data_IF_692637121953
#
_entry.id   IF_692637121953
#
_cell.length_a   1.000
_cell.length_b   1.000
_cell.length_c   1.000
_cell.angle_alpha   90.00
_cell.angle_beta   90.00
_cell.angle_gamma   90.00
#
_symmetry.space_group_name_H-M   'P 1'
#
loop_
_entity.id
_entity.type
_entity.pdbx_description
1 polymer ?
#
# COMPACT_ATOMS: atom_id res chain seq x y z
N UNK A 1 13.71 1.21 5.47
CA UNK A 1 13.43 0.57 5.09
C UNK A 1 13.11 0.34 3.42
N UNK A 2 13.69 -0.46 2.90
CA UNK A 2 13.64 -0.60 1.11
C UNK A 2 11.99 -1.33 0.79
N UNK A 3 11.26 -0.91 0.63
CA UNK A 3 9.87 -2.22 -0.62
C UNK A 3 9.78 -1.91 -1.92
N UNK A 4 9.36 -2.40 -2.44
CA UNK A 4 9.02 -2.52 -3.90
C UNK A 4 7.38 -3.27 -3.45
N UNK A 5 7.56 -2.04 -4.27
CA UNK A 5 5.50 -1.78 -4.51
C UNK A 5 4.78 -1.61 -5.83
N UNK A 6 3.71 -2.03 -5.41
CA UNK A 6 2.53 -2.04 -6.68
C UNK A 6 1.28 -2.07 -6.29
N UNK A 7 0.40 -0.74 -6.51
CA UNK A 7 -0.65 -0.09 -6.13
C UNK A 7 -1.71 0.35 -7.46
N UNK A 8 -3.22 0.00 -7.28
CA UNK A 8 -3.85 0.60 -7.87
C UNK A 8 -4.91 1.93 -6.90
N UNK A 9 -5.43 2.62 -7.68
CA UNK A 9 -6.46 3.50 -7.16
C UNK A 9 -7.82 3.64 -8.28
N UNK A 10 -9.02 3.41 -7.24
CA UNK A 10 -9.99 3.24 -8.07
C UNK A 10 -11.21 4.58 -6.91
N UNK A 11 -11.67 5.25 -7.70
CA UNK A 11 -13.22 5.88 -7.05
C UNK A 11 -14.15 5.31 -6.90
N UNK A 12 -15.25 5.51 -6.25
CA UNK A 12 -15.93 5.42 -5.31
C UNK A 12 -15.75 4.19 -4.13
N UNK A 13 -16.99 3.49 -4.17
CA UNK A 13 -16.84 2.49 -2.83
C UNK A 13 -16.13 1.16 -3.16
N UNK A 14 -15.82 0.43 -2.12
CA UNK A 14 -15.48 -1.05 -2.76
C UNK A 14 -16.22 -2.22 -3.09
N UNK A 15 -16.20 -2.24 -4.02
CA UNK A 15 -17.49 -3.06 -4.89
C UNK A 15 -17.54 -4.59 -3.99
N UNK A 16 -18.58 -4.76 -3.56
CA UNK A 16 -18.84 -6.05 -2.73
C UNK A 16 -17.98 -7.49 -3.41
N UNK A 17 -18.28 -7.66 -4.64
CA UNK A 17 -17.41 -8.17 -5.55
C UNK A 17 -16.02 -8.43 -5.11
N UNK A 18 -15.02 -7.31 -5.06
CA UNK A 18 -13.65 -7.41 -5.02
C UNK A 18 -13.47 -7.64 -3.54
N UNK A 19 -14.21 -6.78 -2.48
CA UNK A 19 -14.19 -7.54 -1.13
C UNK A 19 -14.34 -8.86 -0.68
N UNK A 20 -15.10 -9.32 -1.33
CA UNK A 20 -15.37 -10.59 -1.24
C UNK A 20 -14.63 -11.59 -2.26
N UNK A 21 -13.81 -11.27 -3.00
CA UNK A 21 -12.62 -12.16 -3.87
C UNK A 21 -11.49 -11.96 -3.08
N UNK A 22 -11.01 -10.61 -2.22
CA UNK A 22 -10.23 -10.39 -1.25
C UNK A 22 -10.04 -11.41 -0.14
N UNK A 23 -11.16 -11.34 0.48
CA UNK A 23 -11.98 -12.67 1.75
C UNK A 23 -11.79 -14.11 1.31
N UNK A 24 -11.86 -14.45 0.17
CA UNK A 24 -12.17 -15.51 -0.51
C UNK A 24 -11.14 -16.08 -0.69
N UNK A 25 -9.49 -15.46 -1.07
CA UNK A 25 -8.44 -15.17 -1.59
C UNK A 25 -7.79 -16.52 -0.68
N UNK A 26 -8.31 -16.22 0.55
CA UNK A 26 -7.22 -16.46 1.93
C UNK A 26 -7.75 -18.03 2.53
N UNK A 27 -6.98 -18.77 2.93
CA UNK A 27 -7.40 -20.03 3.69
C UNK A 27 -6.94 -19.60 5.53
N UNK A 28 -6.42 -18.72 5.66
CA UNK A 28 -6.07 -18.77 6.94
C UNK A 28 -6.72 -17.09 7.47
N UNK A 29 -6.53 -16.99 8.82
CA UNK A 29 -6.85 -15.57 9.24
C UNK A 29 -6.87 -14.56 8.28
N UNK A 30 -6.93 -13.29 8.43
CA UNK A 30 -6.37 -12.03 7.99
C UNK A 30 -6.43 -11.18 8.87
N UNK A 31 -5.68 -10.48 8.41
CA UNK A 31 -5.24 -9.56 9.97
C UNK A 31 -6.72 -9.14 10.14
N UNK A 32 -7.20 -8.52 11.34
CA UNK A 32 -8.23 -7.68 11.69
C UNK A 32 -8.04 -6.46 10.51
N UNK A 33 -9.61 -6.25 10.75
CA UNK A 33 -10.04 -4.66 10.11
C UNK A 33 -9.09 -3.37 10.81
N UNK A 34 -8.24 -3.12 9.92
CA UNK A 34 -7.97 -1.87 10.76
C UNK A 34 -8.51 -0.40 10.22
N UNK A 35 -9.28 0.26 11.18
CA UNK A 35 -10.06 1.68 10.82
C UNK A 35 -9.03 2.98 11.74
N UNK A 36 -8.43 3.76 10.62
CA UNK A 36 -7.51 4.55 11.47
C UNK A 36 -7.73 5.75 10.26
N UNK A 37 -6.86 6.40 10.89
CA UNK A 37 -6.88 7.99 9.99
C UNK A 37 -5.64 8.41 9.79
N UNK A 38 -4.84 9.02 8.34
CA UNK A 38 -4.09 9.33 8.11
C UNK A 38 -4.07 10.32 8.17
N UNK A 39 -2.84 11.37 8.48
CA UNK A 39 -2.68 12.80 7.75
C UNK A 39 -1.53 13.16 6.25
N UNK A 40 -1.41 13.64 5.69
CA UNK A 40 -0.71 13.87 4.62
C UNK A 40 -0.17 14.93 4.18
N UNK A 41 0.99 15.56 4.27
CA UNK A 41 1.57 16.63 3.89
C UNK A 41 1.04 16.83 1.99
N UNK A 42 -0.02 17.20 1.80
CA UNK A 42 -0.10 18.17 0.46
C UNK A 42 1.01 18.81 0.09
N UNK A 43 1.87 17.53 -0.92
CA UNK A 43 2.99 18.36 -1.74
C UNK A 43 2.25 19.02 -3.50
N UNK A 44 2.00 19.51 -3.56
CA UNK A 44 1.48 19.56 -4.91
C UNK A 44 2.79 19.44 -6.10
N UNK A 45 2.74 18.48 -7.54
CA UNK A 45 3.19 18.20 -8.13
C UNK A 45 4.91 17.29 -8.03
N UNK A 46 4.89 17.03 -6.48
CA UNK A 46 5.36 16.24 -6.26
C UNK A 46 5.17 14.64 -6.17
N UNK A 47 5.48 13.92 -7.29
CA UNK A 47 5.29 12.31 -7.16
C UNK A 47 5.86 11.18 -6.27
N UNK A 48 7.43 11.66 -5.83
CA UNK A 48 8.59 11.01 -5.62
C UNK A 48 8.33 11.28 -3.56
N UNK A 49 7.89 11.73 -2.88
CA UNK A 49 7.97 12.03 -1.97
C UNK A 49 6.69 12.01 -0.79
N UNK A 50 6.15 11.55 -0.48
CA UNK A 50 5.61 11.18 1.09
C UNK A 50 5.44 11.37 2.04
N UNK A 51 5.18 12.43 2.80
CA UNK A 51 5.17 12.67 3.97
C UNK A 51 3.18 12.50 5.36
N UNK A 52 3.66 11.41 5.54
CA UNK A 52 2.82 11.23 6.39
C UNK A 52 2.88 11.57 8.40
N UNK A 53 1.78 12.28 9.18
CA UNK A 53 0.97 12.14 9.94
C UNK A 53 0.36 10.45 10.71
N UNK A 54 0.58 10.08 11.50
CA UNK A 54 -0.23 8.71 12.50
C UNK A 54 0.31 8.78 13.79
N UNK A 55 -0.84 8.83 14.15
CA UNK A 55 -0.86 8.85 15.60
C UNK A 55 0.45 9.94 16.47
N UNK A 56 0.63 10.31 16.14
CA UNK A 56 2.30 11.32 15.84
C UNK A 56 3.83 11.11 15.82
N UNK A 57 3.31 10.30 15.27
CA UNK A 57 5.00 9.53 14.24
C UNK A 57 4.53 10.30 12.94
N UNK A 58 5.61 10.53 12.16
CA UNK A 58 6.20 10.96 11.30
C UNK A 58 7.27 10.04 10.31
N UNK A 59 6.24 9.49 9.04
CA UNK A 59 6.77 8.55 8.11
C UNK A 59 6.96 9.55 7.05
N UNK A 60 7.90 9.35 6.75
CA UNK A 60 8.46 9.69 5.02
C UNK A 60 8.56 8.81 4.50
N UNK A 61 8.45 8.42 2.94
CA UNK A 61 8.90 8.02 1.78
C UNK A 61 9.02 8.34 0.72
N UNK A 62 10.15 7.95 0.07
CA UNK A 62 10.73 8.95 -1.11
C UNK A 62 10.71 7.36 -1.77
N UNK A 63 10.54 7.63 -3.50
CA UNK A 63 10.42 6.86 -4.29
C UNK A 63 12.02 6.68 -4.58
N UNK A 64 12.46 5.50 -4.72
CA UNK A 64 13.84 5.91 -5.27
C UNK A 64 14.06 5.18 -7.05
N UNK A 65 13.13 4.38 -7.44
CA UNK A 65 12.60 4.15 -8.39
C UNK A 65 11.47 3.51 -9.31
N UNK A 66 11.26 4.07 -10.34
CA UNK A 66 10.36 3.48 -11.18
C UNK A 66 10.48 2.25 -11.88
N UNK A 67 10.17 1.14 -11.90
CA UNK A 67 9.93 -0.43 -12.66
C UNK A 67 9.65 -0.39 -13.77
N UNK A 68 9.92 -1.23 -14.34
CA UNK A 68 8.84 -1.17 -15.65
C UNK A 68 7.47 -2.24 -15.11
N UNK A 69 6.22 -1.43 -15.89
CA UNK A 69 5.01 -1.82 -15.87
C UNK A 69 5.42 -3.78 -15.82
N UNK A 70 4.43 -3.83 -14.62
CA UNK A 70 4.16 -5.61 -13.94
C UNK A 70 2.90 -6.10 -15.09
N UNK A 71 2.93 -6.74 -15.72
CA UNK A 71 1.72 -7.72 -15.83
C UNK A 71 1.65 -8.78 -15.57
N UNK A 72 0.26 -9.27 -14.64
CA UNK A 72 -0.22 -10.25 -13.97
C UNK A 72 -1.57 -10.96 -14.93
N UNK A 73 -1.14 -12.01 -15.09
CA UNK A 73 -2.47 -12.45 -16.14
C UNK A 73 -2.56 -11.70 -17.33
N UNK A 74 -3.79 -11.68 -17.54
CA UNK A 74 -4.43 -11.12 -18.91
C UNK A 74 -5.54 -9.53 -17.60
N UNK A 75 -5.17 -9.83 -16.92
CA UNK A 75 -6.69 -8.82 -15.73
C UNK A 75 -5.64 -7.63 -14.90
N UNK A 76 -4.45 -7.90 -15.01
CA UNK A 76 -3.69 -7.06 -13.67
C UNK A 76 -2.54 -6.22 -14.62
N UNK A 77 -2.35 -4.78 -14.87
CA UNK A 77 -1.11 -4.41 -15.43
C UNK A 77 -1.20 -3.05 -14.77
N UNK A 78 0.27 -2.92 -13.72
CA UNK A 78 0.50 -1.38 -12.83
C UNK A 78 1.90 -1.65 -12.64
N UNK A 79 2.35 -0.06 -12.42
CA UNK A 79 3.59 0.57 -12.28
C UNK A 79 3.80 -0.07 -10.98
N UNK A 80 4.92 -0.85 -10.96
CA UNK A 80 5.85 -1.11 -9.64
C UNK A 80 7.01 -0.27 -9.17
N UNK A 81 7.07 0.50 -8.73
CA UNK A 81 7.89 1.51 -7.73
C UNK A 81 8.52 0.88 -6.70
N UNK A 82 10.27 1.58 -6.50
CA UNK A 82 10.47 0.60 -5.08
C UNK A 82 11.06 2.41 -4.56
N UNK A 83 10.80 2.17 -2.76
CA UNK A 83 10.49 3.50 -1.79
C UNK A 83 11.14 2.72 -0.84
N UNK A 84 12.45 4.16 -0.21
CA UNK A 84 12.29 4.17 0.83
C UNK A 84 11.57 4.78 1.96
N UNK A 85 11.29 4.19 3.22
CA UNK A 85 10.51 4.69 4.25
C UNK A 85 11.65 4.62 5.29
N UNK A 86 10.81 5.80 6.09
CA UNK A 86 11.62 5.95 7.52
C UNK A 86 10.41 6.41 8.35
N UNK A 87 10.59 6.14 9.59
CA UNK A 87 9.46 6.24 10.16
C UNK A 87 10.36 6.91 11.80
N UNK A 88 9.64 8.48 11.98
CA UNK A 88 10.35 8.89 13.15
C UNK A 88 9.25 8.25 14.31
N UNK A 89 9.83 6.92 15.10
CA UNK A 89 8.95 6.64 16.23
C UNK A 89 9.09 6.78 17.51
N UNK A 90 10.16 7.29 17.75
CA UNK A 90 10.85 7.81 19.37
C UNK A 90 11.71 8.82 19.64
N UNK A 91 11.63 9.94 19.15
CA UNK A 91 12.42 10.84 19.97
C UNK A 91 11.94 10.91 20.95
N UNK A 92 12.54 10.85 22.16
CA UNK A 92 12.55 11.10 23.65
C UNK A 92 12.31 12.61 23.96
N UNK A 93 12.21 13.43 22.67
CA UNK A 93 11.70 15.13 23.02
C UNK A 93 10.31 14.50 21.69
N UNK A 94 8.73 15.14 22.31
CA UNK A 94 7.98 15.30 21.37
C UNK A 94 8.12 16.38 20.22
N UNK A 95 8.03 15.78 18.99
CA UNK A 95 7.71 16.81 18.01
C UNK A 95 6.83 17.58 18.05
N UNK A 96 7.27 19.10 18.66
CA UNK A 96 6.04 19.95 18.31
C UNK A 96 5.55 20.09 16.98
N UNK A 97 4.80 18.85 16.39
CA UNK A 97 3.90 18.94 15.27
C UNK A 97 2.96 20.31 15.07
N UNK A 98 2.82 21.23 16.24
CA UNK A 98 1.40 21.97 15.82
C UNK A 98 2.20 23.22 14.75
N UNK A 99 3.92 23.48 15.06
CA UNK A 99 4.28 24.38 14.10
C UNK A 99 3.99 23.65 12.30
N UNK A 100 4.11 22.42 12.56
CA UNK A 100 4.38 21.32 11.30
C UNK A 100 2.68 22.19 10.48
N UNK A 101 1.85 21.17 11.19
CA UNK A 101 0.72 21.43 11.09
C UNK A 101 -0.06 22.30 10.18
N UNK A 102 0.30 23.75 11.37
CA UNK A 102 -0.04 25.07 10.76
C UNK A 102 0.24 25.76 9.87
N UNK A 103 1.28 25.32 9.61
CA UNK A 103 2.15 26.50 8.42
C UNK A 103 2.42 25.56 6.94
N UNK A 104 1.68 24.16 6.98
CA UNK A 104 1.44 23.44 5.65
C UNK A 104 0.08 23.31 5.88
N UNK A 105 -0.43 22.76 4.63
CA UNK A 105 -1.50 21.78 3.66
C UNK A 105 -1.60 20.26 3.77
N UNK A 106 -2.74 20.30 5.18
CA UNK A 106 -2.52 18.64 5.14
C UNK A 106 -3.92 17.92 4.89
N UNK A 107 -3.98 16.78 4.41
CA UNK A 107 -5.21 16.29 3.78
C UNK A 107 -5.68 14.95 4.59
N UNK A 108 -6.13 15.15 5.71
CA UNK A 108 -7.08 13.72 6.33
C UNK A 108 -7.43 12.83 5.03
N UNK A 109 -7.44 11.08 5.29
CA UNK A 109 -7.78 10.62 4.94
C UNK A 109 -7.90 9.20 6.26
N UNK A 110 -9.23 8.83 5.76
CA UNK A 110 -9.92 7.85 6.74
C UNK A 110 -9.52 6.24 6.04
N UNK A 111 -9.30 5.22 6.45
CA UNK A 111 -8.99 4.15 5.77
C UNK A 111 -9.45 3.48 6.51
N UNK A 112 -10.20 2.15 6.61
CA UNK A 112 -10.61 0.92 6.44
C UNK A 112 -9.50 -0.02 5.76
N UNK A 113 -8.99 -0.51 6.63
CA UNK A 113 -7.77 -1.79 5.90
C UNK A 113 -8.04 -3.42 6.09
N UNK A 114 -7.91 -3.75 4.76
CA UNK A 114 -7.78 -5.53 5.16
C UNK A 114 -6.79 -6.14 4.32
N UNK A 115 -5.88 -6.29 5.36
CA UNK A 115 -4.43 -7.37 4.93
C UNK A 115 -3.86 -8.43 5.23
N UNK A 116 -3.14 -9.29 4.52
CA UNK A 116 -2.69 -10.57 4.27
C UNK A 116 -1.22 -10.30 4.13
N UNK A 117 -0.65 -11.37 5.11
CA UNK A 117 0.83 -11.49 4.70
C UNK A 117 1.24 -12.71 3.96
N UNK A 118 2.32 -12.84 2.95
CA UNK A 118 2.79 -13.97 2.74
C UNK A 118 4.26 -14.12 2.78
N UNK A 119 4.49 -14.95 3.41
CA UNK A 119 6.10 -15.60 2.97
C UNK A 119 6.73 -16.36 2.08
N UNK A 120 7.93 -16.37 1.16
CA UNK A 120 8.66 -16.67 0.28
C UNK A 120 9.72 -17.46 0.94
N UNK A 121 9.34 -18.56 0.92
CA UNK A 121 10.83 -19.49 0.77
C UNK A 121 11.78 -19.95 -0.37
N UNK A 122 12.41 -20.09 -0.36
CA UNK A 122 13.82 -20.77 -0.55
C UNK A 122 13.79 -21.90 -2.10
N UNK A 123 12.48 -23.03 -1.57
CA UNK A 123 12.16 -23.59 -2.50
C UNK A 123 10.67 -23.00 -3.49
N UNK A 124 10.79 -21.33 -3.15
CA UNK A 124 9.69 -20.92 -4.27
C UNK A 124 8.33 -21.31 -4.28
N UNK A 125 8.23 -21.57 -2.79
CA UNK A 125 6.95 -21.50 -2.38
C UNK A 125 6.38 -20.66 -1.21
N UNK A 126 5.02 -19.67 -1.47
CA UNK A 126 4.17 -18.77 -0.81
C UNK A 126 3.27 -19.71 -0.40
N UNK A 127 3.58 -18.62 1.17
CA UNK A 127 2.57 -19.13 2.32
C UNK A 127 1.89 -18.05 2.62
N UNK A 128 0.48 -18.20 3.18
CA UNK A 128 -0.28 -16.80 3.50
C UNK A 128 0.37 -17.51 5.28
N UNK A 129 0.72 -16.76 5.60
CA UNK A 129 1.31 -15.97 7.43
C UNK A 129 0.17 -15.14 8.36
N UNK A 130 -0.06 -15.42 9.66
CA UNK A 130 -0.69 -14.36 9.84
C UNK A 130 -0.09 -13.28 10.27
N UNK A 131 -0.39 -12.24 10.43
CA UNK A 131 0.36 -10.60 10.52
C UNK A 131 0.99 -10.80 11.90
N UNK A 132 0.63 -11.44 12.94
CA UNK A 132 1.11 -11.37 14.14
C UNK A 132 2.30 -12.03 13.96
N UNK A 133 2.55 -12.97 13.00
CA UNK A 133 3.91 -13.71 12.44
C UNK A 133 5.43 -12.84 12.28
N UNK A 134 6.29 -12.57 12.62
CA UNK A 134 7.81 -11.89 12.12
C UNK A 134 7.98 -12.44 10.78
N UNK A 135 8.28 -12.08 9.93
CA UNK A 135 9.01 -12.03 8.83
C UNK A 135 9.97 -11.56 8.98
N UNK A 136 10.95 -12.16 8.04
CA UNK A 136 12.31 -11.09 7.68
C UNK A 136 12.18 -10.57 6.08
N UNK A 137 11.47 -11.52 5.46
CA UNK A 137 10.83 -11.11 3.58
C UNK A 137 9.37 -11.58 3.82
N UNK A 138 9.50 -11.18 2.59
CA UNK A 138 7.51 -11.30 2.29
C UNK A 138 7.04 -10.00 1.33
N UNK A 139 5.53 -10.61 1.09
CA UNK A 139 4.75 -9.59 0.89
C UNK A 139 3.66 -8.97 1.53
N UNK A 140 3.31 -7.95 1.24
CA UNK A 140 1.65 -7.85 2.14
C UNK A 140 0.96 -7.07 0.99
N UNK A 141 -0.56 -8.09 0.86
CA UNK A 141 -1.53 -7.26 0.58
C UNK A 141 -2.21 -6.97 1.04
N UNK A 142 -2.72 -5.61 0.54
CA UNK A 142 -3.56 -4.65 1.41
C UNK A 142 -4.92 -4.44 0.36
N UNK A 143 -6.14 -4.44 0.72
CA UNK A 143 -7.11 -3.85 0.17
C UNK A 143 -7.97 -2.60 1.38
N UNK A 144 -7.86 -1.44 0.70
CA UNK A 144 -8.42 -0.42 1.74
C UNK A 144 -9.36 0.80 0.96
N UNK A 145 -10.42 0.37 1.86
CA UNK A 145 -11.25 1.89 1.15
C UNK A 145 -10.68 2.80 1.91
N UNK A 146 -10.89 3.80 1.40
CA UNK A 146 -10.12 5.40 2.01
C UNK A 146 -11.44 6.26 0.90
N UNK A 147 -11.28 7.08 2.82
CA UNK A 147 -12.31 8.26 2.19
C UNK A 147 -11.80 10.10 2.60
N UNK A 148 -10.90 10.65 1.75
CA UNK A 148 -10.39 11.84 1.94
C UNK A 148 -11.67 13.14 1.45
N UNK A 149 -11.41 14.32 1.88
CA UNK A 149 -12.27 14.95 1.88
C UNK A 149 -14.04 14.88 1.58
N UNK A 150 -14.29 14.93 0.74
CA UNK A 150 -16.06 14.41 0.17
C UNK A 150 -15.85 13.34 -1.00
N UNK A 151 -14.66 12.66 -0.88
CA UNK A 151 -14.38 11.61 -2.01
C UNK A 151 -13.81 10.65 -1.54
N UNK A 152 -14.89 9.70 -2.43
CA UNK A 152 -14.68 7.70 -1.57
C UNK A 152 -13.76 6.89 -2.83
N UNK A 153 -12.73 6.44 -2.35
CA UNK A 153 -11.79 5.58 -3.10
C UNK A 153 -11.63 4.55 -2.61
N UNK A 154 -11.10 3.32 -3.38
CA UNK A 154 -9.96 1.97 -2.66
C UNK A 154 -9.42 2.07 -3.22
N UNK A 155 -8.35 1.26 -2.24
CA UNK A 155 -6.87 0.79 -3.09
C UNK A 155 -6.86 -0.79 -3.12
N UNK A 156 -6.24 -1.25 -4.22
CA UNK A 156 -5.20 -2.71 -3.64
C UNK A 156 -3.92 -2.47 -4.04
N UNK A 157 -3.30 -3.12 -3.25
CA UNK A 157 -1.81 -2.69 -3.03
C UNK A 157 -0.74 -4.11 -2.25
N UNK A 158 0.48 -4.11 -2.90
CA UNK A 158 1.40 -4.92 -2.69
C UNK A 158 2.29 -4.32 -2.33
N UNK A 159 3.01 -4.71 -1.06
CA UNK A 159 4.06 -4.10 -0.20
C UNK A 159 5.22 -5.37 -0.07
N UNK A 160 6.17 -5.70 -0.69
CA UNK A 160 7.46 -7.01 -0.99
C UNK A 160 8.59 -5.89 -0.09
N UNK A 161 9.25 -6.79 0.96
CA UNK A 161 10.13 -6.01 1.57
C UNK A 161 11.26 -7.31 2.51
N UNK A 162 11.98 -7.01 2.71
CA UNK A 162 13.47 -7.97 2.84
C UNK A 162 14.28 -7.71 1.72
N UNK A 163 14.97 -8.69 1.61
CA UNK A 163 16.47 -8.66 0.47
C UNK A 163 15.56 -7.28 -0.46
N UNK A 164 16.36 -6.27 -0.85
CA UNK A 164 15.69 -5.92 -2.30
C UNK A 164 16.17 -6.44 -3.13
N UNK A 165 16.79 -7.89 -3.60
CA UNK A 165 17.32 -8.14 -4.45
C UNK A 165 15.76 -9.31 -4.91
N UNK A 166 15.38 -9.36 -4.48
CA UNK A 166 13.90 -10.23 -4.09
C UNK A 166 12.91 -9.82 -3.91
N UNK A 167 12.77 -8.73 -3.77
CA UNK A 167 11.31 -8.06 -4.09
C UNK A 167 10.68 -7.84 -4.65
N UNK A 168 10.70 -7.30 -5.67
CA UNK A 168 10.27 -7.88 -7.05
C UNK A 168 9.46 -9.13 -7.49
N UNK A 169 10.35 -10.15 -7.18
CA UNK A 169 10.43 -11.84 -7.96
C UNK A 169 9.62 -11.90 -6.49
N UNK A 170 9.37 -11.74 -5.07
CA UNK A 170 8.47 -12.34 -4.66
C UNK A 170 6.93 -11.50 -4.56
N UNK A 171 7.23 -10.10 -5.12
CA UNK A 171 5.67 -9.13 -5.29
C UNK A 171 5.30 -10.63 -6.22
N UNK A 172 5.64 -10.39 -7.71
CA UNK A 172 5.11 -10.87 -8.86
C UNK A 172 4.64 -12.12 -8.73
N UNK A 173 5.02 -13.19 -7.97
CA UNK A 173 4.89 -14.15 -7.62
C UNK A 173 3.32 -14.54 -6.53
N UNK A 174 3.54 -13.56 -5.69
CA UNK A 174 2.30 -13.34 -4.94
C UNK A 174 0.98 -12.64 -5.22
N UNK A 175 1.10 -11.64 -6.33
CA UNK A 175 -0.04 -11.18 -7.47
C UNK A 175 -0.23 -12.23 -8.86
N UNK A 176 1.05 -13.44 -8.91
CA UNK A 176 0.16 -14.44 -9.89
C UNK A 176 -0.64 -15.53 -8.91
N UNK A 177 -0.20 -15.85 -7.49
CA UNK A 177 -1.26 -16.32 -7.21
C UNK A 177 -2.34 -15.96 -7.22
N UNK A 178 -2.60 -14.68 -6.26
CA UNK A 178 -4.21 -14.07 -6.19
C UNK A 178 -4.48 -13.77 -7.12
N UNK A 179 -4.13 -13.96 -8.58
CA UNK A 179 -5.04 -13.03 -9.87
C UNK A 179 -5.41 -14.73 -10.19
N UNK A 180 -6.64 -14.85 -9.55
CA UNK A 180 -7.54 -15.60 -10.23
C UNK A 180 -9.17 -15.35 -10.93
N UNK A 181 -9.67 -16.11 -11.95
CA UNK A 181 -10.77 -15.71 -12.59
C UNK A 181 -11.85 -14.58 -11.80
N UNK A 182 -11.94 -14.45 -10.68
CA UNK A 182 -12.78 -13.59 -9.45
C UNK A 182 -11.97 -12.41 -9.27
N UNK A 183 -10.90 -12.54 -9.02
CA UNK A 183 -9.88 -11.31 -9.40
C UNK A 183 -11.01 -10.03 -10.22
N UNK A 184 -10.94 -9.01 -9.45
CA UNK A 184 -11.00 -7.61 -10.54
C UNK A 184 -10.29 -7.30 -11.95
N UNK A 185 -10.53 -6.53 -12.95
CA UNK A 185 -9.58 -6.40 -13.66
C UNK A 185 -9.10 -4.81 -12.83
N UNK A 186 -7.47 -5.05 -12.89
CA UNK A 186 -7.01 -3.69 -12.62
C UNK A 186 -5.52 -3.11 -13.89
N UNK A 187 -6.10 -1.91 -14.18
CA UNK A 187 -5.54 -1.12 -15.29
C UNK A 187 -4.62 -0.40 -14.97
N UNK A 188 -3.58 -0.03 -16.06
CA UNK A 188 -2.10 1.28 -15.68
C UNK A 188 -2.56 2.14 -15.52
N UNK A 189 -3.28 3.08 -15.78
CA UNK A 189 -4.08 4.05 -15.57
C UNK A 189 -4.52 4.52 -14.23
N UNK A 190 -4.82 3.32 -13.61
CA UNK A 190 -5.19 3.97 -11.82
C UNK A 190 -4.30 3.50 -11.10
N UNK A 191 -3.05 2.95 -11.92
CA UNK A 191 -1.91 2.32 -10.94
C UNK A 191 -0.53 3.23 -10.54
N UNK A 192 -0.94 3.67 -9.36
CA UNK A 192 0.16 4.81 -8.94
C UNK A 192 0.31 5.30 -7.68
N UNK A 193 1.07 5.76 -6.59
CA UNK A 193 1.59 6.36 -5.21
C UNK A 193 0.37 7.12 -4.63
N UNK A 194 0.27 6.94 -3.16
CA UNK A 194 -0.08 8.08 -3.01
C UNK A 194 -0.08 9.56 -2.91
N UNK A 195 0.86 9.52 -2.98
CA UNK A 195 1.51 11.26 -3.95
C UNK A 195 0.68 11.76 -4.96
N UNK A 196 0.49 10.86 -6.71
CA UNK A 196 -0.27 11.14 -6.96
C UNK A 196 -1.82 11.23 -7.17
N UNK A 197 -2.38 9.81 -6.08
CA UNK A 197 -3.42 9.45 -5.58
C UNK A 197 -3.74 11.05 -5.22
N UNK A 198 -3.10 11.50 -4.32
CA UNK A 198 -3.55 13.08 -3.42
C UNK A 198 -3.63 13.90 -4.24
N UNK A 199 -3.23 14.23 -5.44
CA UNK A 199 -3.27 15.44 -6.47
C UNK A 199 -4.53 15.77 -7.08
N UNK A 200 -4.88 14.38 -7.78
CA UNK A 200 -6.03 13.76 -8.07
C UNK A 200 -7.41 14.09 -7.09
N UNK A 201 -7.62 13.49 -6.06
CA UNK A 201 -8.73 13.30 -5.11
C UNK A 201 -8.93 15.15 -5.46
N UNK A 202 -10.12 15.24 -6.40
CA UNK A 202 -11.03 16.21 -6.24
C UNK A 202 -12.17 16.00 -6.79
#
# INVERSE_FOLDING_TARGET
MITTELRWFYPGSLPTTVGNWFQATWDQAIAPIEVREDRYLQLPKCEYLNLKLRHGSLELKLRLKQLRTLQVGDRWVGQVEVWQKWSLQDSSEPLDLANVEAEATWISVEKVRSQQQYQTFPTQSLKAISFEQQSEQGCRVELTELKAQDATWWSLAFEAFGDPSQQFNQLQAVAEQINNPLAPTLDLHHSYAYPKWLFNIR
#
